data_IF_232126507661
#
_entry.id   IF_232126507661
#
_cell.length_a   1.000
_cell.length_b   1.000
_cell.length_c   1.000
_cell.angle_alpha   90.00
_cell.angle_beta   90.00
_cell.angle_gamma   90.00
#
_symmetry.space_group_name_H-M   'P 1'
#
loop_
_entity.id
_entity.type
_entity.pdbx_description
1 polymer ?
#
# COMPACT_ATOMS: atom_id res chain seq x y z
N UNK A 1 -32.35 -47.35 -23.73
CA UNK A 1 -31.84 -48.88 -22.89
C UNK A 1 -30.63 -48.69 -22.02
N UNK A 2 -30.60 -48.10 -20.92
CA UNK A 2 -30.49 -49.34 -19.53
C UNK A 2 -28.96 -49.43 -19.29
N UNK A 3 -28.46 -49.69 -18.16
CA UNK A 3 -28.74 -49.20 -16.97
C UNK A 3 -27.74 -48.68 -15.44
N UNK A 4 -28.36 -48.18 -14.39
CA UNK A 4 -27.81 -47.71 -13.29
C UNK A 4 -26.19 -49.18 -12.64
N UNK A 5 -25.54 -48.39 -12.00
CA UNK A 5 -24.83 -48.82 -10.68
C UNK A 5 -23.25 -49.09 -11.07
N UNK A 6 -22.68 -48.19 -9.85
CA UNK A 6 -22.66 -47.94 -8.43
C UNK A 6 -21.21 -47.70 -8.45
N UNK A 7 -21.15 -47.22 -7.05
CA UNK A 7 -19.56 -47.47 -6.00
C UNK A 7 -18.69 -46.62 -6.58
N UNK A 8 -18.49 -45.42 -5.39
CA UNK A 8 -17.66 -44.88 -4.57
C UNK A 8 -17.37 -45.44 -3.19
N UNK A 9 -16.61 -45.17 -2.41
CA UNK A 9 -15.39 -44.59 -2.26
C UNK A 9 -14.37 -45.44 -1.61
N UNK A 10 -13.12 -44.91 -1.42
CA UNK A 10 -12.07 -45.24 -0.27
C UNK A 10 -10.76 -44.20 -0.23
N UNK A 11 -10.98 -43.29 0.67
CA UNK A 11 -9.86 -42.64 0.79
C UNK A 11 -8.75 -43.53 1.63
N UNK A 12 -7.36 -43.22 1.42
CA UNK A 12 -6.74 -44.07 2.40
C UNK A 12 -6.18 -43.36 3.63
N UNK A 13 -6.49 -43.89 4.82
CA UNK A 13 -6.22 -43.72 6.54
C UNK A 13 -4.21 -43.50 6.52
N UNK A 14 -3.98 -42.46 7.13
CA UNK A 14 -2.70 -42.94 7.36
C UNK A 14 -2.62 -42.37 9.01
N UNK A 15 -2.64 -43.46 9.53
CA UNK A 15 -2.51 -43.18 11.17
C UNK A 15 -0.91 -43.07 11.32
N UNK A 16 -0.47 -42.14 12.54
CA UNK A 16 0.54 -42.30 13.41
C UNK A 16 0.00 -41.87 14.58
N UNK A 17 0.50 -42.42 15.83
CA UNK A 17 0.48 -42.04 16.68
C UNK A 17 1.22 -41.91 17.90
N UNK A 18 0.96 -41.00 18.73
CA UNK A 18 2.18 -40.79 19.75
C UNK A 18 1.90 -39.32 20.30
N UNK A 19 0.97 -38.94 21.18
CA UNK A 19 0.89 -39.45 22.78
C UNK A 19 2.36 -38.55 23.17
N UNK A 20 2.28 -37.63 24.39
CA UNK A 20 2.51 -37.56 25.36
C UNK A 20 1.62 -36.05 25.93
N UNK A 21 0.84 -36.17 27.55
CA UNK A 21 0.08 -35.69 28.09
C UNK A 21 0.26 -34.59 28.69
N UNK A 22 -0.02 -33.29 28.49
CA UNK A 22 -0.45 -32.28 29.72
C UNK A 22 -1.98 -31.37 29.41
N UNK A 23 -2.25 -31.79 30.85
CA UNK A 23 -3.65 -31.13 30.73
C UNK A 23 -4.64 -29.81 30.80
N UNK A 24 -5.61 -29.49 30.56
CA UNK A 24 -6.06 -28.37 30.15
C UNK A 24 -7.31 -28.87 29.41
N UNK A 25 -8.56 -29.38 30.43
CA UNK A 25 -10.12 -29.78 30.00
C UNK A 25 -10.61 -28.37 29.45
N UNK A 26 -10.92 -29.00 27.82
CA UNK A 26 -11.83 -27.92 26.93
C UNK A 26 -13.02 -28.58 26.57
N UNK A 27 -14.34 -28.22 27.34
CA UNK A 27 -15.06 -28.34 26.70
C UNK A 27 -15.78 -28.62 25.10
N UNK A 28 -16.10 -29.81 24.67
CA UNK A 28 -15.98 -30.04 23.31
C UNK A 28 -17.49 -29.35 23.34
N UNK A 29 -18.00 -29.16 21.56
CA UNK A 29 -18.67 -28.03 20.67
C UNK A 29 -20.41 -28.90 21.61
N UNK A 30 -21.38 -28.73 22.18
CA UNK A 30 -21.87 -28.99 22.69
C UNK A 30 -23.45 -29.03 21.54
N UNK A 31 -23.93 -29.79 21.10
CA UNK A 31 -24.75 -29.44 19.89
C UNK A 31 -26.09 -28.35 20.42
N UNK A 32 -26.48 -27.70 19.57
CA UNK A 32 -27.57 -26.94 19.84
C UNK A 32 -29.20 -27.37 20.18
N UNK A 33 -29.47 -28.70 19.76
CA UNK A 33 -30.90 -29.23 19.94
C UNK A 33 -30.99 -29.60 21.72
N UNK A 34 -29.69 -29.35 22.53
CA UNK A 34 -29.87 -30.01 24.04
C UNK A 34 -30.65 -28.79 25.17
N UNK A 35 -30.53 -27.31 24.07
CA UNK A 35 -30.59 -26.17 25.29
C UNK A 35 -32.47 -25.96 24.81
N UNK A 36 -33.25 -26.32 25.96
CA UNK A 36 -34.28 -25.94 25.67
C UNK A 36 -34.87 -24.82 26.40
N UNK A 37 -35.87 -24.54 25.81
CA UNK A 37 -36.63 -23.31 26.38
C UNK A 37 -35.98 -21.92 27.66
N UNK A 38 -35.01 -21.74 27.60
CA UNK A 38 -34.29 -20.80 28.51
C UNK A 38 -34.10 -19.32 27.21
N UNK A 39 -34.70 -18.38 27.65
CA UNK A 39 -34.69 -17.29 27.46
C UNK A 39 -33.20 -16.89 26.89
N UNK A 40 -33.04 -16.35 25.51
CA UNK A 40 -31.64 -15.40 24.84
C UNK A 40 -31.15 -14.37 25.61
N UNK A 41 -30.64 -14.26 26.65
CA UNK A 41 -30.26 -13.17 27.11
C UNK A 41 -29.02 -12.28 26.00
N UNK A 42 -28.69 -12.52 25.41
CA UNK A 42 -27.65 -11.58 24.17
C UNK A 42 -28.35 -10.81 23.75
N UNK A 43 -29.74 -11.10 23.68
CA UNK A 43 -30.80 -9.94 23.07
C UNK A 43 -31.17 -8.38 24.12
N UNK A 44 -30.17 -8.37 25.42
CA UNK A 44 -30.58 -7.73 26.29
C UNK A 44 -29.22 -7.12 26.12
N UNK A 45 -28.01 -7.13 25.82
CA UNK A 45 -27.21 -6.83 25.99
C UNK A 45 -26.63 -5.60 24.80
N UNK A 46 -26.46 -4.72 25.27
CA UNK A 46 -25.98 -3.41 23.89
C UNK A 46 -24.51 -3.97 23.52
N UNK A 47 -24.21 -5.03 22.55
CA UNK A 47 -23.14 -5.03 22.31
C UNK A 47 -22.97 -4.12 21.08
N UNK A 48 -21.69 -3.85 20.68
CA UNK A 48 -21.35 -3.16 19.94
C UNK A 48 -21.60 -3.23 18.41
N UNK A 49 -22.15 -3.03 17.66
CA UNK A 49 -22.27 -3.09 16.19
C UNK A 49 -21.37 -2.14 15.20
N UNK A 50 -20.20 -2.53 14.15
CA UNK A 50 -19.49 -1.95 13.32
C UNK A 50 -20.05 -2.70 12.24
N UNK A 51 -19.98 -2.01 10.68
CA UNK A 51 -19.28 -2.69 9.64
C UNK A 51 -17.89 -2.55 9.41
N UNK A 52 -17.63 -2.24 10.24
CA UNK A 52 -16.03 -1.58 9.90
C UNK A 52 -15.22 -3.31 10.41
N UNK A 53 -14.40 -4.23 9.24
CA UNK A 53 -13.88 -5.30 9.70
C UNK A 53 -12.65 -4.99 10.47
N UNK A 54 -12.38 -6.02 11.24
CA UNK A 54 -11.16 -6.57 12.35
C UNK A 54 -10.10 -6.50 11.60
N UNK A 55 -10.26 -7.01 10.19
CA UNK A 55 -8.98 -7.09 9.84
C UNK A 55 -8.87 -5.96 8.21
N UNK A 56 -7.69 -5.42 8.49
CA UNK A 56 -7.88 -4.06 7.24
C UNK A 56 -7.75 -3.86 6.16
N UNK A 57 -7.43 -5.27 5.68
CA UNK A 57 -7.39 -5.08 3.79
C UNK A 57 -6.21 -4.05 2.89
N UNK A 58 -5.50 -3.95 3.68
CA UNK A 58 -4.49 -2.78 3.37
C UNK A 58 -4.11 -2.65 1.77
N UNK A 59 -4.06 -3.57 1.04
CA UNK A 59 -3.43 -3.53 -0.11
C UNK A 59 -4.31 -3.13 -0.98
N UNK A 60 -6.09 -3.47 -0.80
CA UNK A 60 -6.85 -3.67 -1.30
C UNK A 60 -7.83 -2.24 -1.26
N UNK A 61 -7.33 -1.83 0.14
CA UNK A 61 -7.71 -0.47 0.69
C UNK A 61 -7.27 0.77 0.30
N UNK A 62 -6.00 0.74 0.60
CA UNK A 62 -5.08 2.04 0.24
C UNK A 62 -5.55 2.33 -0.99
N UNK A 63 -5.54 2.15 -2.37
CA UNK A 63 -5.55 2.22 -3.80
C UNK A 63 -7.22 2.70 -3.55
N UNK A 64 -8.46 2.38 -3.47
CA UNK A 64 -9.74 2.74 -3.08
C UNK A 64 -9.30 3.94 -2.66
N UNK A 65 -8.38 4.39 -1.20
CA UNK A 65 -8.58 5.52 -0.78
C UNK A 65 -7.82 6.48 -1.30
N UNK A 66 -6.69 6.35 -2.23
CA UNK A 66 -6.07 7.22 -3.17
C UNK A 66 -6.91 7.97 -4.55
N UNK A 67 -7.83 6.82 -5.27
CA UNK A 67 -8.70 7.20 -6.06
C UNK A 67 -9.95 8.03 -5.13
N UNK A 68 -10.37 7.58 -4.20
CA UNK A 68 -11.47 8.51 -3.29
C UNK A 68 -10.63 9.95 -3.37
N UNK A 69 -9.37 10.17 -2.84
CA UNK A 69 -8.80 10.95 -2.52
C UNK A 69 -9.36 12.52 -3.95
N UNK A 70 -8.49 11.61 -4.63
CA UNK A 70 -8.14 12.60 -5.95
C UNK A 70 -9.29 13.23 -6.66
N UNK A 71 -10.44 11.84 -6.76
CA UNK A 71 -11.95 12.28 -7.24
C UNK A 71 -12.38 14.01 -6.25
N UNK A 72 -12.08 13.33 -5.11
CA UNK A 72 -12.82 14.46 -4.12
C UNK A 72 -11.76 16.00 -4.40
N UNK A 73 -10.62 15.76 -5.19
CA UNK A 73 -9.66 17.21 -5.23
C UNK A 73 -8.96 17.13 -3.92
N UNK A 74 -8.75 16.54 -2.77
CA UNK A 74 -8.78 16.42 -1.56
C UNK A 74 -7.88 17.54 -1.24
N UNK A 75 -6.51 17.53 -1.85
CA UNK A 75 -5.69 18.90 -1.65
C UNK A 75 -6.12 19.94 -2.10
N UNK A 76 -6.77 19.91 -3.43
CA UNK A 76 -6.78 21.47 -3.43
C UNK A 76 -8.00 22.04 -2.15
N UNK A 77 -8.94 21.29 -1.56
CA UNK A 77 -9.81 21.88 -0.67
C UNK A 77 -9.56 22.13 0.73
N UNK A 78 -8.20 21.32 0.87
CA UNK A 78 -7.41 21.52 1.69
C UNK A 78 -6.97 22.90 1.43
N UNK A 79 -6.21 23.09 0.20
CA UNK A 79 -5.49 24.65 0.26
C UNK A 79 -5.99 25.80 0.68
N UNK A 80 -7.44 25.24 -0.27
CA UNK A 80 -8.78 26.36 0.26
C UNK A 80 -8.68 26.80 1.36
N UNK A 81 -9.15 25.65 2.20
CA UNK A 81 -9.15 25.94 4.01
C UNK A 81 -7.99 26.46 4.26
N UNK A 82 -7.12 26.29 4.21
CA UNK A 82 -5.94 26.95 4.89
C UNK A 82 -5.21 28.53 4.30
N UNK A 83 -6.35 28.90 3.26
CA UNK A 83 -5.77 30.57 2.94
C UNK A 83 -6.30 31.23 4.40
N UNK A 84 -5.23 31.85 4.22
CA UNK A 84 -4.66 33.14 5.15
C UNK A 84 -4.76 32.53 6.78
N UNK A 85 -3.82 31.14 7.18
CA UNK A 85 -3.48 30.85 8.35
C UNK A 85 -1.67 31.26 8.10
N UNK A 86 -1.12 30.86 9.29
CA UNK A 86 0.00 30.93 9.31
C UNK A 86 0.74 30.47 8.57
N UNK A 87 1.75 30.67 7.34
CA UNK A 87 2.55 29.52 6.55
C UNK A 87 3.78 28.29 7.14
N UNK A 88 3.19 27.49 7.25
CA UNK A 88 4.70 26.54 7.27
C UNK A 88 4.99 25.73 5.64
N UNK A 89 6.54 25.89 6.19
CA UNK A 89 7.13 25.91 4.49
C UNK A 89 8.42 24.57 4.91
N UNK A 90 8.28 23.40 4.50
CA UNK A 90 8.77 22.01 4.75
C UNK A 90 9.47 22.27 3.18
N UNK A 91 10.89 22.37 2.46
CA UNK A 91 11.34 22.26 1.72
C UNK A 91 12.11 20.84 1.57
N UNK A 92 11.17 20.31 0.02
CA UNK A 92 11.85 19.15 -0.15
C UNK A 92 13.58 19.49 -0.76
N UNK A 93 13.89 18.17 -0.34
CA UNK A 93 15.08 18.11 -1.24
C UNK A 93 14.91 16.78 -2.46
N UNK A 94 14.77 17.84 -3.58
CA UNK A 94 14.76 16.66 -4.65
C UNK A 94 15.46 15.42 -5.04
N UNK A 95 14.49 14.35 -4.72
CA UNK A 95 15.07 13.20 -5.32
C UNK A 95 15.48 13.00 -7.05
N UNK A 96 16.31 12.45 -7.47
CA UNK A 96 17.23 12.36 -8.61
C UNK A 96 16.10 11.54 -9.36
N UNK A 97 15.85 12.09 -10.22
CA UNK A 97 14.79 11.37 -11.38
C UNK A 97 15.71 9.85 -12.44
N UNK A 98 16.17 8.99 -11.75
CA UNK A 98 17.26 8.14 -12.14
C UNK A 98 17.05 6.26 -11.90
N UNK A 99 16.14 6.13 -11.27
CA UNK A 99 16.27 4.85 -10.72
C UNK A 99 14.41 4.48 -9.83
N UNK A 100 14.51 3.37 -9.65
CA UNK A 100 13.49 2.90 -8.78
C UNK A 100 13.48 3.45 -7.09
N UNK A 101 12.43 3.80 -6.67
CA UNK A 101 12.56 4.03 -5.10
C UNK A 101 12.57 3.01 -4.27
N UNK A 102 13.54 3.41 -3.74
CA UNK A 102 14.19 2.22 -2.52
C UNK A 102 13.28 2.92 -0.94
N UNK A 103 13.60 2.01 0.01
CA UNK A 103 13.22 2.27 1.15
C UNK A 103 13.20 3.21 2.01
N UNK A 104 15.10 3.74 2.01
CA UNK A 104 15.50 5.61 1.82
C UNK A 104 14.33 6.54 2.25
N UNK A 105 13.46 6.24 0.65
CA UNK A 105 12.79 7.48 -0.58
C UNK A 105 11.80 7.14 0.45
N UNK A 106 11.12 5.97 0.68
CA UNK A 106 9.72 5.94 1.40
C UNK A 106 10.14 6.59 2.78
N UNK A 107 10.68 6.31 3.77
CA UNK A 107 10.99 6.88 4.95
C UNK A 107 11.03 7.96 4.78
N UNK A 108 12.16 8.91 3.87
CA UNK A 108 12.30 10.07 3.85
C UNK A 108 10.82 11.03 4.15
N UNK A 109 9.96 10.42 2.75
CA UNK A 109 8.74 11.15 2.41
C UNK A 109 7.83 10.76 3.29
N UNK A 110 7.48 9.69 3.78
CA UNK A 110 6.92 9.67 5.12
C UNK A 110 6.59 10.61 6.68
N UNK A 111 7.98 10.82 6.57
CA UNK A 111 8.39 11.71 7.78
C UNK A 111 8.14 12.88 7.39
N UNK A 112 8.46 13.45 5.98
CA UNK A 112 7.90 14.96 5.34
C UNK A 112 6.65 14.73 5.60
N UNK A 113 5.49 14.04 5.05
CA UNK A 113 4.18 14.08 5.11
C UNK A 113 3.60 14.05 6.30
N UNK A 114 3.52 13.19 7.37
CA UNK A 114 3.62 13.14 8.55
C UNK A 114 3.94 14.73 9.14
N UNK A 115 5.23 15.47 9.11
CA UNK A 115 4.99 16.80 9.54
C UNK A 115 4.65 17.70 9.29
N UNK A 116 4.28 17.79 7.29
CA UNK A 116 3.40 18.70 6.83
C UNK A 116 1.78 18.40 7.44
N UNK A 117 1.57 16.97 6.98
CA UNK A 117 -0.12 16.72 7.66
C UNK A 117 -0.10 17.59 9.19
N UNK A 118 0.53 16.94 9.74
CA UNK A 118 0.71 17.26 11.47
C UNK A 118 0.47 18.74 11.91
N UNK A 119 1.79 19.53 10.69
CA UNK A 119 0.96 21.39 10.94
C UNK A 119 0.19 21.53 10.68
N UNK A 120 -0.62 21.07 9.27
CA UNK A 120 -2.07 21.41 8.99
C UNK A 120 -3.02 21.15 9.40
N UNK A 121 -2.80 20.46 10.76
CA UNK A 121 -4.01 19.96 11.45
C UNK A 121 -4.14 20.59 12.72
N UNK A 122 -2.96 21.22 13.17
CA UNK A 122 -2.29 22.62 13.84
C UNK A 122 -3.09 23.69 13.65
N UNK A 123 -3.51 23.83 12.27
CA UNK A 123 -4.17 24.77 11.82
C UNK A 123 -2.60 25.95 11.14
N UNK A 124 -1.81 25.47 10.72
CA UNK A 124 -0.88 26.00 9.50
C UNK A 124 -1.21 26.15 8.18
N UNK A 125 -1.19 26.84 7.36
CA UNK A 125 -0.80 26.84 6.02
C UNK A 125 0.31 25.65 5.48
N UNK A 126 0.43 24.16 5.49
CA UNK A 126 1.26 23.87 4.95
C UNK A 126 1.25 23.14 3.48
N UNK A 127 2.06 23.97 3.13
CA UNK A 127 2.33 23.62 1.32
C UNK A 127 3.59 22.79 1.33
N UNK A 128 3.01 21.26 0.67
CA UNK A 128 4.27 20.61 0.26
C UNK A 128 4.10 20.45 -1.06
N UNK A 129 5.37 21.09 -2.05
CA UNK A 129 5.84 20.77 -3.15
C UNK A 129 6.91 19.67 -3.28
N UNK A 130 6.76 18.51 -4.15
CA UNK A 130 7.67 17.99 -4.41
C UNK A 130 8.67 18.26 -5.65
N UNK A 131 9.83 17.95 -5.42
CA UNK A 131 10.24 18.45 -6.80
C UNK A 131 11.39 16.99 -7.16
N UNK A 132 11.97 17.19 -8.35
CA UNK A 132 13.10 15.93 -8.68
C UNK A 132 14.46 16.41 -9.35
N UNK A 133 14.95 16.48 -9.70
CA UNK A 133 16.43 16.25 -9.77
C UNK A 133 16.83 15.61 -11.13
N UNK A 134 16.69 16.21 -12.31
CA UNK A 134 16.66 15.84 -13.54
C UNK A 134 17.91 16.16 -14.50
N UNK A 135 18.78 16.66 -13.90
CA UNK A 135 20.20 16.93 -14.47
C UNK A 135 21.11 16.11 -13.86
N UNK A 136 22.68 16.35 -14.86
CA UNK A 136 23.55 15.97 -13.89
C UNK A 136 24.27 14.54 -14.66
N UNK A 137 25.39 14.07 -14.30
CA UNK A 137 26.06 12.81 -14.11
C UNK A 137 25.36 11.81 -14.43
N UNK A 138 24.59 11.33 -13.03
CA UNK A 138 23.56 10.01 -12.99
C UNK A 138 22.76 9.90 -14.43
N UNK A 139 21.80 11.24 -14.52
CA UNK A 139 21.09 10.19 -15.85
C UNK A 139 22.37 9.81 -16.97
N UNK A 140 22.77 10.85 -17.31
CA UNK A 140 24.25 10.81 -18.45
C UNK A 140 24.63 9.26 -18.43
N UNK A 141 25.02 9.12 -17.62
CA UNK A 141 25.49 7.83 -17.08
C UNK A 141 24.96 6.50 -17.30
N UNK A 142 23.34 7.21 -16.61
CA UNK A 142 22.24 5.71 -16.93
C UNK A 142 22.03 5.91 -18.56
N UNK A 143 22.15 6.79 -19.69
CA UNK A 143 22.00 7.07 -21.03
C UNK A 143 23.12 5.98 -21.34
N UNK A 144 24.30 6.52 -20.75
CA UNK A 144 25.46 5.97 -21.76
C UNK A 144 25.54 4.44 -21.63
N UNK A 145 25.15 3.74 -20.44
CA UNK A 145 25.17 2.54 -20.42
C UNK A 145 24.18 1.83 -21.16
N UNK A 146 22.91 2.19 -21.72
CA UNK A 146 21.91 2.05 -22.78
C UNK A 146 22.87 2.21 -24.11
N UNK A 147 23.77 3.04 -24.30
CA UNK A 147 24.49 2.59 -25.52
C UNK A 147 25.44 1.95 -25.46
N UNK A 148 25.73 1.53 -24.43
CA UNK A 148 26.66 0.33 -24.60
C UNK A 148 26.45 -0.89 -24.52
N UNK A 149 25.24 -0.87 -23.73
CA UNK A 149 24.67 -1.76 -24.09
C UNK A 149 23.83 -2.42 -25.64
N UNK A 150 23.76 -1.00 -26.42
CA UNK A 150 23.35 -1.57 -27.61
C UNK A 150 24.80 -1.38 -28.64
N UNK A 151 25.92 -1.58 -28.04
CA UNK A 151 27.46 -1.20 -28.65
C UNK A 151 27.47 -0.04 -29.08
N UNK A 152 26.82 1.28 -29.14
CA UNK A 152 27.10 2.52 -29.66
C UNK A 152 28.32 3.52 -28.51
N UNK A 153 28.79 4.33 -28.91
CA UNK A 153 29.39 5.38 -28.49
C UNK A 153 28.97 6.73 -27.99
N UNK A 154 28.68 7.32 -27.00
CA UNK A 154 28.14 8.58 -26.72
C UNK A 154 28.80 9.62 -27.64
N UNK A 155 30.28 9.72 -27.59
CA UNK A 155 31.32 10.74 -28.71
C UNK A 155 30.67 10.40 -30.61
N UNK A 156 29.79 9.67 -30.27
CA UNK A 156 29.05 9.46 -31.65
C UNK A 156 27.56 9.88 -32.03
N UNK A 157 27.14 9.85 -30.96
CA UNK A 157 25.86 10.81 -30.62
C UNK A 157 26.40 12.11 -30.86
N UNK A 158 25.42 13.06 -31.70
CA UNK A 158 25.03 14.53 -31.53
C UNK A 158 25.08 14.75 -29.98
N UNK A 159 25.23 16.46 -29.64
CA UNK A 159 24.99 16.67 -28.28
C UNK A 159 23.81 16.96 -27.80
N UNK A 160 23.20 17.58 -29.00
CA UNK A 160 21.79 17.97 -29.04
C UNK A 160 20.63 16.68 -28.82
N UNK A 161 20.99 15.75 -29.16
CA UNK A 161 19.92 14.46 -29.52
C UNK A 161 20.30 13.91 -28.46
N UNK A 162 21.59 13.42 -27.69
CA UNK A 162 21.96 13.46 -26.20
C UNK A 162 21.23 13.85 -25.21
N UNK A 163 21.27 15.26 -25.36
CA UNK A 163 20.00 15.82 -24.33
C UNK A 163 18.68 15.45 -24.47
N UNK A 164 18.22 15.65 -25.90
CA UNK A 164 16.29 15.11 -25.63
C UNK A 164 16.44 13.50 -25.19
N UNK A 165 17.30 13.17 -25.40
CA UNK A 165 17.31 11.43 -24.80
C UNK A 165 17.12 11.51 -23.24
N UNK A 166 18.18 12.05 -22.58
CA UNK A 166 18.26 12.82 -21.15
C UNK A 166 16.95 13.30 -20.66
N UNK A 167 16.53 14.27 -21.22
CA UNK A 167 15.16 14.71 -21.10
C UNK A 167 14.21 13.78 -21.43
N UNK A 168 14.07 13.07 -22.16
CA UNK A 168 13.10 11.85 -22.09
C UNK A 168 13.49 11.01 -21.39
N UNK A 169 14.50 10.75 -20.39
CA UNK A 169 14.73 9.63 -19.66
C UNK A 169 14.13 10.68 -18.47
N UNK A 170 14.44 11.64 -18.07
CA UNK A 170 14.00 12.33 -16.87
C UNK A 170 12.58 12.57 -16.72
N UNK A 171 11.69 12.35 -17.68
CA UNK A 171 10.35 12.72 -17.34
C UNK A 171 9.38 11.81 -17.80
N UNK A 172 10.12 9.94 -17.07
CA UNK A 172 9.44 8.79 -16.63
C UNK A 172 9.50 8.70 -15.67
#
# INVERSE_FOLDING_TARGET
MADKKGARPAEVVATAKGADAAGGAGAGPVSEAERGGSRDWSKTLFLPKTDFPMKAGLPQLEPRLLERWEALGLYGKLRERAKGKPKFVLHDGPPYANANIHIGHALNKILKDLVVKSQQMLGHDSNYVPGWDCYGLPIEWKIEEQYREKGKNKDEVPINEFRKECRAFAAH
#
